data_IF_986157328170
#
_entry.id   IF_986157328170
#
_cell.length_a   1.000
_cell.length_b   1.000
_cell.length_c   1.000
_cell.angle_alpha   90.00
_cell.angle_beta   90.00
_cell.angle_gamma   90.00
#
_symmetry.space_group_name_H-M   'P 1'
#
loop_
_entity.id
_entity.type
_entity.pdbx_description
1 polymer ?
#
# COMPACT_ATOMS: atom_id res chain seq x y z
N UNK A 1 34.00 -8.54 18.81
CA UNK A 1 32.22 -9.43 19.50
C UNK A 1 31.98 -8.40 20.65
N UNK A 2 33.09 -9.05 21.76
CA UNK A 2 33.12 -8.13 22.97
C UNK A 2 32.96 -6.97 22.84
N UNK A 3 34.02 -6.71 22.09
CA UNK A 3 34.29 -5.22 22.01
C UNK A 3 33.33 -3.85 21.51
N UNK A 4 32.48 -5.01 21.39
CA UNK A 4 30.73 -3.97 20.43
C UNK A 4 30.12 -4.29 21.56
N UNK A 5 29.84 -4.83 22.54
CA UNK A 5 29.13 -5.20 23.55
C UNK A 5 29.75 -4.21 24.91
N UNK A 6 30.31 -3.83 25.09
CA UNK A 6 31.53 -3.06 26.29
C UNK A 6 31.44 -1.60 25.70
N UNK A 7 31.42 -1.22 24.10
CA UNK A 7 30.37 0.36 24.20
C UNK A 7 29.11 0.48 24.29
N UNK A 8 28.59 -0.34 23.79
CA UNK A 8 27.42 -0.14 24.13
C UNK A 8 26.68 0.00 25.83
N UNK A 9 27.38 -0.69 26.65
CA UNK A 9 27.43 -0.94 28.05
C UNK A 9 28.00 0.53 28.57
N UNK A 10 29.18 0.99 27.93
CA UNK A 10 29.57 2.14 27.87
C UNK A 10 28.42 3.51 27.58
N UNK A 11 27.91 3.39 26.32
CA UNK A 11 26.95 4.81 25.50
C UNK A 11 25.99 4.40 26.60
N UNK A 12 25.23 3.49 27.14
CA UNK A 12 24.38 2.90 28.20
C UNK A 12 24.19 3.86 29.14
N UNK A 13 25.72 3.56 30.14
CA UNK A 13 26.20 4.18 31.21
C UNK A 13 26.15 5.91 31.17
N UNK A 14 26.65 5.87 30.24
CA UNK A 14 26.76 7.66 29.55
C UNK A 14 25.80 8.73 29.54
N UNK A 15 24.50 8.10 28.82
CA UNK A 15 23.43 8.50 28.48
C UNK A 15 22.20 8.33 29.67
N UNK A 16 22.69 7.34 30.15
CA UNK A 16 21.34 7.40 31.16
C UNK A 16 19.87 6.16 30.50
N UNK A 17 19.30 4.97 30.98
CA UNK A 17 18.68 4.14 30.49
C UNK A 17 17.35 4.95 29.42
N UNK A 18 16.94 5.73 30.46
CA UNK A 18 15.43 6.73 29.37
C UNK A 18 15.69 7.10 28.27
N UNK A 19 17.19 7.89 28.51
CA UNK A 19 17.58 8.21 27.08
C UNK A 19 17.48 7.49 26.24
N UNK A 20 18.41 6.36 26.32
CA UNK A 20 18.93 4.95 25.48
C UNK A 20 17.39 4.66 24.63
N UNK A 21 16.51 4.44 25.98
CA UNK A 21 14.80 4.06 25.60
C UNK A 21 14.14 4.58 24.56
N UNK A 22 14.60 6.33 24.32
CA UNK A 22 13.82 7.02 23.45
C UNK A 22 14.25 6.75 22.49
N UNK A 23 15.64 7.15 22.37
CA UNK A 23 16.60 6.91 21.03
C UNK A 23 16.18 6.10 20.18
N UNK A 24 15.96 4.83 20.47
CA UNK A 24 15.56 3.45 20.42
C UNK A 24 14.67 3.64 19.98
N UNK A 25 13.63 4.10 20.66
CA UNK A 25 12.05 4.06 20.34
C UNK A 25 11.79 5.30 18.45
N UNK A 26 12.58 6.24 18.73
CA UNK A 26 12.69 7.11 17.57
C UNK A 26 13.21 6.18 16.25
N UNK A 27 14.61 6.07 16.64
CA UNK A 27 15.22 5.22 15.51
C UNK A 27 14.23 3.79 14.84
N UNK A 28 13.76 3.78 15.45
CA UNK A 28 12.70 2.44 14.99
C UNK A 28 11.49 2.82 14.11
N UNK A 29 10.86 4.22 14.57
CA UNK A 29 9.56 4.78 13.67
C UNK A 29 10.08 5.19 12.72
N UNK A 30 11.25 5.94 12.70
CA UNK A 30 12.01 6.80 11.58
C UNK A 30 12.16 5.43 10.91
N UNK A 31 12.96 4.14 10.93
CA UNK A 31 12.92 3.26 9.86
C UNK A 31 11.25 2.55 9.41
N UNK A 32 11.00 2.48 10.19
CA UNK A 32 9.50 1.86 10.02
C UNK A 32 8.89 2.95 8.39
N UNK A 33 8.77 4.36 9.00
CA UNK A 33 8.30 5.27 8.31
C UNK A 33 9.06 5.28 6.73
N UNK A 34 10.39 5.51 7.05
CA UNK A 34 11.03 5.04 5.79
C UNK A 34 11.13 3.98 5.05
N UNK A 35 10.66 2.84 5.71
CA UNK A 35 10.47 1.25 5.05
C UNK A 35 9.06 1.46 3.84
N UNK A 36 7.93 2.40 4.83
CA UNK A 36 6.65 2.77 4.43
C UNK A 36 6.90 3.27 3.03
N UNK A 37 7.69 4.66 3.36
CA UNK A 37 7.31 5.16 2.08
C UNK A 37 8.20 5.08 0.43
N UNK A 38 9.03 3.73 1.01
CA UNK A 38 9.73 3.53 0.08
C UNK A 38 8.83 1.99 -0.97
N UNK A 39 8.20 1.28 0.18
CA UNK A 39 7.28 0.43 -0.50
C UNK A 39 5.99 1.46 -1.30
N UNK A 40 5.50 2.36 -0.87
CA UNK A 40 4.40 3.34 -1.67
C UNK A 40 4.35 3.55 -2.69
N UNK A 41 6.42 4.07 -3.11
CA UNK A 41 7.01 4.46 -4.39
C UNK A 41 6.97 3.00 -5.44
N UNK A 42 7.52 2.12 -4.94
CA UNK A 42 7.49 0.99 -5.12
C UNK A 42 5.81 0.26 -5.90
N UNK A 43 4.87 0.49 -5.18
CA UNK A 43 3.39 0.36 -5.90
C UNK A 43 3.02 1.59 -6.70
N UNK A 44 3.41 2.50 -7.13
CA UNK A 44 3.36 3.58 -7.89
C UNK A 44 4.15 3.10 -8.77
N UNK A 45 5.26 3.04 -8.88
CA UNK A 45 6.27 2.34 -10.22
C UNK A 45 5.74 1.32 -10.60
N UNK A 46 4.63 -0.14 -9.82
CA UNK A 46 4.25 -0.95 -10.57
C UNK A 46 3.10 -0.80 -10.87
N UNK A 47 2.45 0.38 -10.73
CA UNK A 47 1.10 0.60 -11.58
C UNK A 47 2.20 1.02 -13.23
N UNK A 48 2.01 -0.65 -13.17
CA UNK A 48 2.86 -0.63 -15.08
C UNK A 48 1.62 0.33 -15.98
N UNK A 49 2.89 1.02 -16.90
CA UNK A 49 1.81 2.03 -17.60
C UNK A 49 0.74 1.21 -18.71
N UNK A 50 -0.34 1.76 -18.54
CA UNK A 50 -1.76 0.72 -19.06
C UNK A 50 -1.05 0.56 -20.53
N UNK A 51 -0.57 1.49 -21.35
CA UNK A 51 0.30 1.08 -22.64
C UNK A 51 0.96 -0.25 -22.61
N UNK A 52 1.39 -0.40 -21.56
CA UNK A 52 2.53 -1.37 -21.65
C UNK A 52 1.49 -2.88 -21.43
N UNK A 53 0.38 -2.54 -20.85
CA UNK A 53 -0.56 -3.76 -20.96
C UNK A 53 -1.63 -4.33 -21.57
N UNK A 54 -1.93 -2.88 -22.51
CA UNK A 54 -2.58 -3.37 -23.65
C UNK A 54 -3.03 -2.62 -24.86
N UNK A 55 -2.89 -3.38 -25.97
CA UNK A 55 -2.84 -2.51 -27.23
C UNK A 55 -4.25 -2.00 -27.44
N UNK A 56 -3.79 -0.86 -27.73
CA UNK A 56 -5.09 -0.08 -28.65
C UNK A 56 -5.33 -0.99 -30.11
N UNK A 57 -6.53 -0.82 -30.45
CA UNK A 57 -7.31 -1.39 -31.74
C UNK A 57 -6.82 -0.46 -32.85
N UNK A 58 -7.04 -0.64 -34.01
CA UNK A 58 -7.29 -0.08 -35.42
C UNK A 58 -7.72 1.19 -35.28
N UNK A 59 -8.44 1.72 -34.71
CA UNK A 59 -9.33 2.41 -34.69
C UNK A 59 -8.92 3.87 -33.04
N UNK A 60 -7.60 3.68 -32.69
CA UNK A 60 -7.19 3.94 -31.08
C UNK A 60 -7.99 4.18 -30.18
N UNK A 61 -8.82 3.27 -30.20
CA UNK A 61 -9.56 2.75 -28.83
C UNK A 61 -8.85 1.56 -27.77
N UNK A 62 -8.81 1.86 -26.69
CA UNK A 62 -8.78 1.21 -25.57
C UNK A 62 -9.27 -0.38 -25.38
N UNK A 63 -9.44 -1.81 -25.36
CA UNK A 63 -10.38 -2.84 -25.01
C UNK A 63 -11.95 -1.86 -24.17
N UNK A 64 -11.68 -1.22 -23.23
CA UNK A 64 -12.69 -0.67 -22.17
C UNK A 64 -13.26 0.53 -22.82
N UNK A 65 -13.04 1.20 -24.15
CA UNK A 65 -13.38 2.24 -25.02
C UNK A 65 -14.15 1.21 -25.89
N UNK A 66 -13.99 0.77 -26.68
CA UNK A 66 -14.82 -0.47 -27.45
C UNK A 66 -16.18 -0.49 -26.94
N UNK A 67 -16.42 -1.03 -25.96
CA UNK A 67 -17.25 -1.38 -25.02
C UNK A 67 -18.27 -0.34 -24.52
N UNK A 68 -19.35 -0.02 -25.18
CA UNK A 68 -19.79 1.44 -24.70
C UNK A 68 -21.52 1.00 -24.14
N UNK A 69 -21.64 -0.02 -24.41
CA UNK A 69 -23.07 -0.80 -23.72
C UNK A 69 -23.33 -1.46 -22.30
N UNK A 70 -23.62 -0.30 -21.67
CA UNK A 70 -24.15 -0.43 -20.67
C UNK A 70 -25.72 -1.08 -20.59
N UNK A 71 -26.20 -1.49 -21.70
CA UNK A 71 -27.69 -1.93 -21.51
C UNK A 71 -28.12 -2.96 -20.60
N UNK A 72 -29.12 -3.06 -19.77
CA UNK A 72 -29.64 -3.74 -18.97
C UNK A 72 -29.60 -4.93 -19.68
N UNK A 73 -29.95 -5.29 -20.95
CA UNK A 73 -30.11 -6.72 -21.83
C UNK A 73 -28.64 -7.52 -21.72
N UNK A 74 -27.50 -7.08 -21.68
CA UNK A 74 -26.50 -7.46 -21.39
C UNK A 74 -26.45 -8.62 -19.78
N UNK A 75 -27.34 -8.23 -18.69
CA UNK A 75 -27.13 -8.49 -17.62
C UNK A 75 -27.57 -10.05 -17.93
N UNK A 76 -26.45 -11.17 -17.89
CA UNK A 76 -27.57 -12.75 -18.03
C UNK A 76 -28.22 -12.70 -17.06
N UNK A 77 -29.37 -13.66 -16.90
CA UNK A 77 -30.73 -13.89 -16.94
C UNK A 77 -30.14 -14.52 -15.02
N UNK A 78 -29.24 -15.10 -14.61
CA UNK A 78 -28.79 -16.17 -13.91
C UNK A 78 -28.05 -14.93 -12.90
N UNK A 79 -27.50 -13.35 -13.22
CA UNK A 79 -26.70 -12.55 -12.61
C UNK A 79 -27.56 -12.38 -11.11
N UNK A 80 -26.36 -12.84 -10.03
CA UNK A 80 -26.80 -12.22 -9.10
C UNK A 80 -26.25 -10.70 -8.65
N UNK A 81 -27.27 -10.09 -8.09
CA UNK A 81 -27.39 -8.93 -7.46
C UNK A 81 -26.08 -8.27 -6.73
N UNK A 82 -25.23 -7.73 -7.28
CA UNK A 82 -23.83 -7.19 -6.01
C UNK A 82 -24.10 -6.69 -4.78
N UNK A 83 -23.89 -7.31 -3.55
CA UNK A 83 -24.13 -6.66 -2.81
C UNK A 83 -22.61 -6.65 -2.22
N UNK A 84 -22.38 -5.02 -1.79
CA UNK A 84 -21.32 -4.93 -0.61
C UNK A 84 -21.58 -5.00 0.76
N UNK A 85 -20.71 -5.93 0.91
CA UNK A 85 -20.39 -6.42 2.85
C UNK A 85 -19.78 -5.91 3.56
N UNK A 86 -18.51 -5.14 2.57
CA UNK A 86 -17.60 -4.65 3.38
C UNK A 86 -17.95 -3.06 3.55
N UNK A 87 -19.04 -2.59 3.09
CA UNK A 87 -19.28 -1.05 3.39
C UNK A 87 -19.22 -0.55 5.16
N UNK A 88 -19.49 0.04 6.29
CA UNK A 88 -19.85 0.40 6.50
C UNK A 88 -21.35 0.22 6.85
N UNK A 89 -22.47 -0.71 7.58
CA UNK A 89 -23.81 -0.40 7.09
C UNK A 89 -23.76 0.90 7.95
N UNK A 90 -24.44 1.87 7.87
CA UNK A 90 -25.27 3.42 8.11
C UNK A 90 -26.27 2.77 9.25
N UNK A 91 -26.11 3.27 10.76
CA UNK A 91 -26.74 2.40 11.42
C UNK A 91 -28.03 3.18 11.72
N UNK A 92 -29.46 2.40 12.00
CA UNK A 92 -30.58 3.05 11.99
C UNK A 92 -30.51 4.01 12.89
N UNK A 93 -30.62 4.99 12.77
CA UNK A 93 -31.07 6.32 14.30
C UNK A 93 -32.94 5.77 14.50
#
# INVERSE_FOLDING_TARGET
>A
MADFFQLIIQIIKNLGIRRFIFILFISATIIQFLRQRLEHRKHEDETTNIDDIYEMDENGLYPWEVDTDDSPERIPKDATRYVNRKSPKRGGW
#
